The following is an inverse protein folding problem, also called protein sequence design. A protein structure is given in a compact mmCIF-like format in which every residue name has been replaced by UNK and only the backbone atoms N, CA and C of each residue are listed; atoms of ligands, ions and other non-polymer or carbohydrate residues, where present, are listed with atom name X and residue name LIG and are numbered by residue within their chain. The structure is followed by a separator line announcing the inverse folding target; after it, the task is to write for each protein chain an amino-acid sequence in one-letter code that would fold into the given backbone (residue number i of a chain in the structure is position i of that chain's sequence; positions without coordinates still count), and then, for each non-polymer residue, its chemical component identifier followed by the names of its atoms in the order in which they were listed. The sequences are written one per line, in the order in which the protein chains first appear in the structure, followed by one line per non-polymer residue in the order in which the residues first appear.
data_IF_523391678246
#
_entry.id   IF_523391678246
#
_cell.length_a   1.000
_cell.length_b   1.000
_cell.length_c   1.000
_cell.angle_alpha   90.00
_cell.angle_beta   90.00
_cell.angle_gamma   90.00
#
_symmetry.space_group_name_H-M   'P 1'
#
loop_
_entity.id
_entity.type
_entity.pdbx_description
1 polymer ?
#
# COMPACT_ATOMS: atom_id res chain seq x y z
N UNK A 1 9.34 -24.00 -39.87
CA UNK A 1 10.23 -23.90 -38.50
C UNK A 1 10.17 -22.66 -37.87
N UNK A 2 9.39 -21.75 -38.13
CA UNK A 2 8.74 -20.19 -37.46
C UNK A 2 7.96 -20.38 -36.61
N UNK A 3 7.08 -21.73 -36.58
CA UNK A 3 5.58 -21.78 -35.23
C UNK A 3 6.35 -22.55 -34.36
N UNK A 4 7.43 -23.33 -34.26
CA UNK A 4 7.81 -23.91 -32.75
C UNK A 4 8.90 -22.69 -31.83
N UNK A 5 9.51 -21.77 -32.22
CA UNK A 5 10.22 -21.03 -31.82
C UNK A 5 9.32 -20.06 -31.61
N UNK A 6 7.92 -19.37 -31.76
CA UNK A 6 7.12 -18.53 -31.62
C UNK A 6 6.40 -19.34 -30.21
N UNK A 7 5.98 -20.17 -30.52
CA UNK A 7 4.96 -21.19 -29.41
C UNK A 7 6.35 -21.52 -28.27
N UNK A 8 7.15 -21.79 -28.15
CA UNK A 8 8.52 -21.89 -27.16
C UNK A 8 8.66 -20.41 -26.07
N UNK A 9 8.76 -19.37 -27.14
CA UNK A 9 9.05 -17.59 -26.93
C UNK A 9 8.09 -17.52 -25.94
N UNK A 10 6.65 -17.57 -26.29
CA UNK A 10 5.13 -16.79 -26.06
C UNK A 10 4.87 -18.10 -24.23
N UNK A 11 5.76 -19.39 -24.37
CA UNK A 11 5.02 -20.13 -23.20
C UNK A 11 6.52 -19.01 -22.13
N UNK A 12 7.70 -19.47 -23.16
CA UNK A 12 8.65 -18.73 -21.78
C UNK A 12 8.43 -17.43 -20.94
N UNK A 13 7.70 -16.81 -21.64
CA UNK A 13 7.19 -15.24 -21.38
C UNK A 13 6.00 -15.05 -20.32
N UNK A 14 4.79 -16.24 -20.44
CA UNK A 14 4.02 -16.37 -19.64
C UNK A 14 5.14 -17.03 -17.79
N UNK A 15 5.39 -17.93 -18.19
CA UNK A 15 6.37 -18.36 -17.11
C UNK A 15 6.73 -17.41 -16.58
N UNK A 16 7.63 -16.85 -16.66
CA UNK A 16 8.77 -15.68 -16.35
C UNK A 16 7.53 -14.57 -15.55
N UNK A 17 6.27 -14.06 -16.53
CA UNK A 17 5.48 -13.06 -15.82
C UNK A 17 4.57 -14.04 -14.82
N UNK A 18 4.36 -15.22 -14.40
CA UNK A 18 3.88 -15.97 -12.97
C UNK A 18 5.07 -16.12 -12.24
N UNK A 19 6.19 -16.45 -12.47
CA UNK A 19 7.43 -16.53 -11.27
C UNK A 19 7.63 -14.91 -10.67
N UNK A 20 7.22 -13.83 -11.52
CA UNK A 20 6.91 -12.04 -11.11
C UNK A 20 6.01 -11.68 -9.98
N UNK A 21 4.96 -12.24 -10.41
CA UNK A 21 3.54 -12.17 -9.89
C UNK A 21 3.61 -13.38 -8.80
N UNK A 22 4.29 -14.41 -8.70
CA UNK A 22 3.90 -15.23 -7.28
C UNK A 22 5.47 -14.56 -5.86
N UNK A 23 6.24 -13.90 -6.76
CA UNK A 23 7.35 -13.62 -6.05
C UNK A 23 7.09 -11.94 -5.58
N UNK A 24 6.15 -11.45 -6.03
CA UNK A 24 5.20 -9.71 -5.49
C UNK A 24 4.42 -10.26 -4.74
N UNK A 25 3.48 -11.46 -4.48
CA UNK A 25 2.65 -12.01 -3.72
C UNK A 25 3.29 -12.69 -2.68
N UNK A 26 4.69 -13.38 -2.58
CA UNK A 26 5.71 -13.38 -1.64
C UNK A 26 5.75 -12.18 -0.89
N UNK A 27 6.26 -11.17 -1.66
CA UNK A 27 6.76 -9.54 -0.45
C UNK A 27 5.52 -9.05 -0.07
N UNK A 28 4.59 -9.32 -0.87
CA UNK A 28 2.94 -8.89 -0.61
C UNK A 28 2.92 -9.34 0.83
N UNK A 29 2.49 -10.86 1.05
CA UNK A 29 2.53 -11.57 2.46
C UNK A 29 3.30 -11.46 3.41
N UNK A 30 4.38 -11.31 2.95
CA UNK A 30 4.89 -11.03 3.75
C UNK A 30 5.22 -9.32 4.80
N UNK A 31 4.73 -8.33 3.91
CA UNK A 31 4.59 -7.32 4.75
C UNK A 31 3.33 -7.44 5.11
N UNK A 32 2.30 -7.80 5.13
CA UNK A 32 1.29 -8.12 5.66
C UNK A 32 1.61 -8.92 7.01
N UNK A 33 2.50 -9.83 7.00
CA UNK A 33 2.71 -10.54 8.22
C UNK A 33 3.42 -9.64 9.26
N UNK A 34 4.33 -9.03 8.62
CA UNK A 34 5.22 -8.05 9.11
C UNK A 34 4.56 -7.15 9.99
N UNK A 35 3.74 -6.71 9.22
CA UNK A 35 2.36 -5.25 10.11
C UNK A 35 1.61 -6.21 10.87
N UNK A 36 1.00 -7.11 10.86
CA UNK A 36 0.38 -7.88 11.77
C UNK A 36 0.93 -8.26 13.20
N UNK A 37 2.73 -8.20 13.21
CA UNK A 37 3.27 -8.49 14.38
C UNK A 37 2.85 -6.89 15.32
N UNK A 38 2.77 -5.86 14.44
CA UNK A 38 2.48 -4.71 15.19
C UNK A 38 1.54 -4.45 15.18
N UNK A 39 0.59 -4.98 15.09
CA UNK A 39 -1.42 -4.74 14.94
C UNK A 39 -1.77 -3.88 16.64
N UNK A 40 -0.87 -4.34 17.46
CA UNK A 40 -1.39 -4.03 19.18
C UNK A 40 -0.07 -2.80 19.40
N UNK A 41 0.46 -2.46 18.50
CA UNK A 41 1.48 -1.03 18.75
C UNK A 41 0.40 0.37 19.03
N UNK A 42 0.95 1.20 19.98
CA UNK A 42 0.18 2.44 20.03
C UNK A 42 0.22 3.26 18.63
N UNK A 43 -0.84 3.90 18.27
CA UNK A 43 -0.90 4.16 17.38
C UNK A 43 -0.37 5.62 17.15
N UNK A 44 0.13 5.92 16.22
CA UNK A 44 0.48 7.48 16.61
C UNK A 44 -0.89 8.39 16.24
N UNK A 45 -0.69 9.88 16.70
CA UNK A 45 -1.23 10.46 17.37
C UNK A 45 -2.14 11.15 16.24
N UNK A 46 -1.48 11.49 15.27
CA UNK A 46 -2.25 11.88 13.82
C UNK A 46 -3.13 10.77 12.91
N UNK A 47 -2.72 9.92 13.05
CA UNK A 47 -3.57 8.19 12.56
C UNK A 47 -5.56 8.36 13.30
N UNK A 48 -5.07 8.65 14.94
CA UNK A 48 -6.21 8.34 15.71
C UNK A 48 -6.67 9.84 15.44
N UNK A 49 -6.29 11.27 14.97
CA UNK A 49 -7.27 12.13 15.19
C UNK A 49 -7.97 12.34 13.98
N UNK A 50 -7.28 11.77 12.78
CA UNK A 50 -7.35 11.29 11.42
C UNK A 50 -8.96 10.30 11.46
N UNK A 51 -9.04 8.98 12.21
CA UNK A 51 -9.48 8.36 12.58
C UNK A 51 -11.25 8.54 12.98
N UNK A 52 -10.78 9.67 14.09
CA UNK A 52 -12.00 9.93 15.39
C UNK A 52 -12.91 11.11 14.01
N UNK A 53 -12.13 12.06 13.40
CA UNK A 53 -12.27 12.89 12.02
C UNK A 53 -13.63 11.86 11.09
N UNK A 54 -13.17 11.33 10.77
CA UNK A 54 -13.65 10.01 9.46
C UNK A 54 -14.97 9.52 10.46
N UNK A 55 -14.57 9.16 11.10
CA UNK A 55 -15.98 8.13 12.47
C UNK A 55 -17.03 9.11 12.05
N UNK A 56 -16.86 10.69 13.16
CA UNK A 56 -18.25 11.58 13.07
C UNK A 56 -18.41 12.12 11.51
N UNK A 57 -17.83 12.22 10.23
CA UNK A 57 -17.83 12.66 9.01
C UNK A 57 -18.97 11.50 8.34
N UNK A 58 -18.75 10.27 8.62
CA UNK A 58 -19.17 8.85 8.84
C UNK A 58 -20.59 8.80 8.95
N UNK A 59 -20.57 9.37 10.43
CA UNK A 59 -21.65 9.70 11.13
C UNK A 59 -22.92 10.70 10.79
N UNK A 60 -22.24 11.57 9.53
CA UNK A 60 -23.16 12.47 9.31
C UNK A 60 -22.97 13.90 9.63
N UNK A 61 -21.73 14.18 10.49
CA UNK A 61 -21.29 15.13 10.56
C UNK A 61 -20.20 15.85 9.37
N UNK A 62 -21.00 17.81 9.42
CA UNK A 62 -20.07 17.95 8.43
C UNK A 62 -18.68 18.26 8.40
N UNK A 63 -17.69 18.48 7.52
CA UNK A 63 -16.48 18.09 7.81
C UNK A 63 -16.03 19.32 8.17
N UNK A 64 -15.03 19.69 8.73
CA UNK A 64 -14.79 20.89 9.60
C UNK A 64 -16.01 21.67 10.84
N UNK A 65 -16.45 21.01 11.01
CA UNK A 65 -17.93 21.42 12.11
C UNK A 65 -16.66 22.06 13.54
N UNK A 66 -15.49 21.11 14.37
CA UNK A 66 -15.30 21.23 15.04
C UNK A 66 -13.82 21.02 15.33
N UNK A 67 -13.37 20.31 14.82
CA UNK A 67 -12.32 20.57 14.23
C UNK A 67 -11.37 20.47 13.35
N UNK A 68 -10.51 21.77 13.14
CA UNK A 68 -10.08 22.27 12.21
C UNK A 68 -8.63 21.49 11.87
N UNK A 69 -8.25 20.47 10.96
CA UNK A 69 -7.34 19.91 10.44
C UNK A 69 -6.74 20.11 9.17
N UNK A 70 -5.68 20.37 9.14
CA UNK A 70 -4.92 20.71 7.88
C UNK A 70 -4.52 19.90 6.73
N UNK A 71 -5.63 18.45 6.54
CA UNK A 71 -5.40 17.51 5.85
C UNK A 71 -5.96 17.26 4.82
N UNK A 72 -5.78 17.21 3.75
CA UNK A 72 -6.70 16.89 2.32
C UNK A 72 -8.24 15.80 2.26
N UNK A 73 -9.24 16.53 2.14
CA UNK A 73 -10.91 15.28 2.56
C UNK A 73 -10.45 14.09 1.76
N UNK A 74 -9.76 13.84 0.62
CA UNK A 74 -9.31 12.72 0.63
C UNK A 74 -8.55 11.71 1.55
N UNK A 75 -8.26 12.01 2.55
CA UNK A 75 -7.19 11.00 3.22
C UNK A 75 -8.77 10.45 4.41
N UNK A 76 -9.84 11.77 4.90
CA UNK A 76 -11.00 11.36 5.71
C UNK A 76 -11.76 10.31 4.93
N UNK A 77 -12.13 10.59 3.25
CA UNK A 77 -12.99 9.67 2.44
C UNK A 77 -12.38 8.02 2.60
N UNK A 78 -10.80 8.13 2.69
CA UNK A 78 -10.32 6.75 2.70
C UNK A 78 -10.78 6.04 3.87
N UNK A 79 -10.01 6.75 5.13
CA UNK A 79 -10.80 6.02 6.55
C UNK A 79 -12.17 5.80 6.87
N UNK A 80 -13.11 6.88 6.11
CA UNK A 80 -14.62 6.75 5.91
C UNK A 80 -14.79 5.23 4.96
N UNK A 81 -13.96 4.79 3.83
CA UNK A 81 -14.38 3.71 3.04
C UNK A 81 -13.59 2.82 4.07
N UNK A 82 -12.57 2.74 4.38
CA UNK A 82 -12.17 1.39 5.50
C UNK A 82 -12.90 1.07 6.60
N UNK A 83 -13.47 2.02 7.18
CA UNK A 83 -14.47 1.78 8.33
C UNK A 83 -15.79 0.93 7.85
N UNK A 84 -16.28 1.65 6.76
CA UNK A 84 -17.40 0.66 6.07
C UNK A 84 -17.66 -0.66 6.02
N UNK A 85 -16.02 -0.92 5.72
CA UNK A 85 -15.81 -1.93 4.64
C UNK A 85 -14.90 -3.26 6.06
N UNK A 86 -14.39 -2.30 7.26
CA UNK A 86 -13.68 -3.36 8.37
C UNK A 86 -14.14 -2.54 9.74
N UNK A 87 -15.44 -1.96 9.72
CA UNK A 87 -15.88 -1.43 11.01
C UNK A 87 -14.76 -0.22 11.54
N UNK A 88 -15.23 0.42 12.58
CA UNK A 88 -14.50 1.87 13.67
C UNK A 88 -13.64 1.13 14.59
N UNK A 89 -12.33 0.92 14.12
CA UNK A 89 -11.14 0.40 14.93
C UNK A 89 -9.73 -0.03 14.38
N UNK A 90 -9.19 -1.13 15.14
CA UNK A 90 -7.82 -1.38 14.64
C UNK A 90 -7.98 -2.11 13.13
N UNK A 91 -8.70 -2.78 12.91
CA UNK A 91 -9.00 -3.74 11.66
C UNK A 91 -8.47 -2.91 10.75
N UNK A 92 -9.64 -2.05 10.30
CA UNK A 92 -9.22 -1.01 9.50
C UNK A 92 -8.27 -0.09 9.29
N UNK A 93 -7.49 0.21 9.77
CA UNK A 93 -6.30 0.99 9.94
C UNK A 93 -5.21 0.19 9.30
N UNK A 94 -5.33 -1.48 9.89
CA UNK A 94 -4.77 -2.25 9.59
C UNK A 94 -4.76 -2.40 8.21
N UNK A 95 -5.61 -2.58 7.62
CA UNK A 95 -6.33 -2.85 6.19
C UNK A 95 -5.37 -1.75 5.07
N UNK A 96 -6.18 -0.62 5.77
CA UNK A 96 -5.51 0.48 5.33
C UNK A 96 -4.11 0.32 5.39
N UNK A 97 -3.59 0.25 6.15
CA UNK A 97 -1.72 0.06 6.31
C UNK A 97 -1.20 -0.84 5.55
N UNK A 98 -1.45 -2.02 5.14
CA UNK A 98 -1.11 -3.20 4.14
C UNK A 98 -1.70 -2.49 3.11
N UNK A 99 -2.92 -1.93 2.88
CA UNK A 99 -3.60 -1.73 1.18
C UNK A 99 -2.44 -0.75 0.71
N UNK A 100 -2.02 0.35 1.72
CA UNK A 100 -1.09 1.60 1.06
C UNK A 100 -0.07 0.90 0.64
N UNK A 101 0.82 0.09 1.35
CA UNK A 101 1.93 -0.65 1.36
C UNK A 101 2.03 -1.45 0.06
N UNK A 102 0.88 -2.15 -0.18
CA UNK A 102 1.32 -2.84 -1.34
C UNK A 102 0.69 -2.54 -2.93
N UNK A 103 -0.14 -1.16 -2.71
CA UNK A 103 0.13 -0.50 -3.50
C UNK A 103 1.42 0.32 -4.31
N UNK A 104 1.89 1.02 -3.04
CA UNK A 104 2.93 1.52 -3.08
C UNK A 104 4.20 0.05 -3.76
N UNK A 105 4.39 -0.86 -3.29
CA UNK A 105 4.91 -2.32 -3.75
C UNK A 105 4.98 -2.27 -5.35
N UNK A 106 3.79 -2.51 -5.62
CA UNK A 106 3.74 -2.81 -6.67
C UNK A 106 3.81 -1.48 -7.86
N UNK A 107 3.84 0.24 -7.48
CA UNK A 107 4.25 1.08 -7.77
C UNK A 107 5.55 1.63 -8.34
N UNK A 108 6.11 0.75 -7.39
CA UNK A 108 7.86 1.09 -7.39
C UNK A 108 8.48 -0.51 -8.23
N UNK A 109 7.93 -1.36 -8.52
CA UNK A 109 8.21 -2.43 -9.00
C UNK A 109 7.93 -1.70 -10.56
N UNK A 110 6.63 -1.19 -10.59
CA UNK A 110 6.71 -0.38 -12.20
C UNK A 110 7.47 0.65 -12.37
N UNK A 111 7.06 1.36 -11.78
CA UNK A 111 8.21 2.71 -11.89
C UNK A 111 9.56 2.15 -12.65
N UNK A 112 10.49 1.51 -11.49
CA UNK A 112 11.63 0.94 -11.28
C UNK A 112 11.84 -0.14 -12.95
N UNK A 113 10.56 -0.91 -13.31
CA UNK A 113 10.91 -1.52 -14.52
C UNK A 113 10.59 -0.90 -15.71
N UNK A 114 10.54 0.62 -15.60
CA UNK A 114 10.41 1.23 -16.50
C UNK A 114 11.55 2.15 -17.12
N UNK A 115 11.30 2.84 -18.30
CA UNK A 115 12.71 3.83 -18.52
C UNK A 115 13.45 3.29 -19.56
N UNK A 116 13.48 1.71 -19.37
CA UNK A 116 14.70 0.28 -20.05
C UNK A 116 15.89 -0.28 -18.88
N UNK A 117 15.36 0.55 -17.64
CA UNK A 117 15.87 -0.42 -16.51
C UNK A 117 15.76 -1.72 -16.50
N UNK A 118 14.00 -2.41 -16.98
CA UNK A 118 13.75 -4.02 -16.99
C UNK A 118 13.68 -4.14 -15.68
N UNK A 119 12.77 -5.90 -16.15
CA UNK A 119 12.04 -6.41 -14.46
C UNK A 119 13.36 -6.27 -13.61
N UNK A 120 14.26 -6.67 -14.05
CA UNK A 120 14.94 -7.18 -12.81
C UNK A 120 15.27 -5.75 -11.79
N UNK A 121 15.21 -4.63 -11.93
CA UNK A 121 15.04 -3.38 -11.65
C UNK A 121 14.25 -2.96 -10.58
N UNK A 122 12.92 -3.56 -11.05
CA UNK A 122 11.75 -3.68 -10.51
C UNK A 122 11.33 -4.48 -9.54
N UNK A 123 11.91 -5.47 -9.36
CA UNK A 123 12.36 -6.98 -8.50
C UNK A 123 12.72 -6.34 -7.26
N UNK A 124 14.64 -5.50 -7.52
CA UNK A 124 15.20 -5.03 -6.50
C UNK A 124 14.37 -4.00 -5.84
N UNK A 125 13.71 -2.96 -6.69
CA UNK A 125 12.77 -1.72 -6.37
C UNK A 125 12.04 -2.34 -5.37
N UNK A 126 11.23 -3.76 -5.55
CA UNK A 126 10.45 -4.17 -4.81
C UNK A 126 10.61 -4.61 -3.41
N UNK A 127 12.06 -5.51 -3.42
CA UNK A 127 13.05 -6.21 -2.08
C UNK A 127 13.21 -4.78 -1.80
N UNK A 128 13.94 -3.62 -1.59
CA UNK A 128 14.24 -2.40 -0.90
C UNK A 128 12.75 -1.81 -0.32
N UNK A 129 12.13 -1.76 -1.36
CA UNK A 129 10.57 -0.91 -0.53
C UNK A 129 9.99 -2.09 0.54
N UNK A 130 9.63 -3.40 0.14
CA UNK A 130 9.15 -4.39 1.27
C UNK A 130 9.86 -3.98 2.72
N UNK A 131 11.58 -4.17 2.29
CA UNK A 131 12.62 -3.91 3.98
C UNK A 131 12.17 -2.71 4.54
N UNK A 132 12.01 -1.93 3.83
CA UNK A 132 12.26 -0.08 4.61
C UNK A 132 10.83 0.15 4.77
N UNK A 133 9.24 -0.09 4.32
CA UNK A 133 8.49 0.25 4.36
C UNK A 133 7.28 -0.39 5.73
N UNK A 134 8.33 -0.53 6.60
CA UNK A 134 8.00 -1.24 8.15
C UNK A 134 8.88 -0.65 8.70
N UNK A 135 9.34 0.62 8.67
CA UNK A 135 10.32 1.75 9.49
C UNK A 135 9.90 2.30 10.18
N UNK A 136 10.24 2.05 11.45
CA UNK A 136 9.78 3.17 12.37
C UNK A 136 10.23 4.75 12.49
N UNK A 137 11.68 4.53 11.92
CA UNK A 137 11.87 6.51 12.33
C UNK A 137 11.52 6.89 10.93
N UNK A 138 11.18 6.49 9.92
CA UNK A 138 10.55 6.85 8.79
C UNK A 138 8.58 6.91 9.31
N UNK A 139 8.40 5.79 9.97
CA UNK A 139 7.09 6.27 10.45
C UNK A 139 6.54 5.47 9.43
N UNK A 140 6.82 4.61 8.39
CA UNK A 140 6.62 3.83 7.07
C UNK A 140 5.35 2.62 7.62
N UNK A 141 5.48 2.16 8.79
CA UNK A 141 5.10 1.15 9.46
C UNK A 141 3.52 1.82 9.39
N UNK A 142 3.05 2.50 9.89
CA UNK A 142 1.48 3.04 9.96
C UNK A 142 1.06 4.07 8.58
N UNK A 143 -0.55 3.88 8.54
CA UNK A 143 -1.34 4.35 7.60
C UNK A 143 -1.16 5.99 7.85
N UNK A 144 0.22 6.68 7.69
CA UNK A 144 0.14 7.85 7.88
C UNK A 144 -0.08 8.53 6.39
N UNK A 145 -0.22 9.80 6.74
CA UNK A 145 -0.82 10.44 5.37
C UNK A 145 -0.13 11.10 4.29
N UNK A 146 1.63 10.84 4.54
CA UNK A 146 2.51 10.50 3.07
C UNK A 146 2.17 9.06 2.59
N UNK A 147 1.80 7.60 3.32
CA UNK A 147 1.61 6.93 2.64
C UNK A 147 0.59 7.01 1.92
N UNK A 148 -0.82 7.81 2.18
CA UNK A 148 -2.20 8.22 1.42
C UNK A 148 -1.68 9.28 -0.27
N UNK A 149 -0.16 9.96 0.29
CA UNK A 149 0.40 10.66 -1.12
C UNK A 149 0.97 9.92 -1.92
N UNK A 150 2.14 8.90 -0.98
CA UNK A 150 2.82 8.45 -2.03
C UNK A 150 2.33 7.21 -2.76
N UNK A 151 0.78 6.84 -2.80
CA UNK A 151 0.70 5.27 -3.23
C UNK A 151 0.19 5.67 -4.44
N UNK A 152 -0.60 7.00 -4.66
CA UNK A 152 -1.09 7.30 -5.92
C UNK A 152 -0.06 8.11 -7.04
N UNK A 153 0.94 8.77 -6.06
CA UNK A 153 2.30 9.46 -7.10
C UNK A 153 3.36 8.38 -7.49
N UNK A 154 3.21 7.22 -7.13
CA UNK A 154 4.73 6.42 -7.45
C UNK A 154 4.57 5.65 -9.18
N UNK A 155 2.88 5.82 -9.41
CA UNK A 155 3.08 5.27 -10.95
C UNK A 155 3.57 5.95 -12.23
#
# INVERSE_FOLDING_TARGET
MTESTATSSLLNRIANQRIILLFLLGLSCFIALARFHTYNEPLEHDITATAVIANEMRAGRPYYSDVWENKPPALYIAHIAGQYLFGYGRGYLYALNVSLALISLFGVYVAASSLGMGRTAGLWAAVFWTLISGDMDLQANQPNTEAFLNAPLIW
#
